data_IF_583720479892
#
_entry.id   IF_583720479892
#
_cell.length_a   1.000
_cell.length_b   1.000
_cell.length_c   1.000
_cell.angle_alpha   90.00
_cell.angle_beta   90.00
_cell.angle_gamma   90.00
#
_symmetry.space_group_name_H-M   'P 1'
#
loop_
_entity.id
_entity.type
_entity.pdbx_description
1 polymer ?
#
# COMPACT_ATOMS: atom_id res chain seq x y z
N UNK A 1 -4.20 9.31 3.21
CA UNK A 1 -5.74 9.13 3.17
C UNK A 1 -6.59 9.12 4.38
N UNK A 2 -6.03 8.35 5.28
CA UNK A 2 -6.76 7.84 6.70
C UNK A 2 -6.62 9.17 7.68
N UNK A 3 -6.10 9.82 7.64
CA UNK A 3 -5.98 11.18 8.67
C UNK A 3 -7.32 12.05 7.80
N UNK A 4 -7.49 12.31 6.39
CA UNK A 4 -7.95 13.12 5.65
C UNK A 4 -9.74 12.47 6.23
N UNK A 5 -9.51 11.39 6.11
CA UNK A 5 -11.08 10.56 6.40
C UNK A 5 -11.63 11.00 7.63
N UNK A 6 -10.61 10.73 8.83
CA UNK A 6 -10.66 11.23 10.03
C UNK A 6 -11.12 12.66 10.19
N UNK A 7 -10.72 13.39 9.61
CA UNK A 7 -10.94 14.67 9.53
C UNK A 7 -12.15 15.61 9.03
N UNK A 8 -12.91 14.13 8.30
CA UNK A 8 -14.28 14.60 7.83
C UNK A 8 -15.06 13.90 9.53
N UNK A 9 -14.79 13.56 10.12
CA UNK A 9 -15.92 13.11 11.62
C UNK A 9 -15.69 11.81 11.15
N UNK A 10 -15.27 10.79 10.26
CA UNK A 10 -15.79 9.67 10.13
C UNK A 10 -14.64 8.56 10.78
N UNK A 11 -15.58 7.22 11.10
CA UNK A 11 -14.91 6.12 11.69
C UNK A 11 -13.86 5.55 11.08
N UNK A 12 -12.69 5.64 10.84
CA UNK A 12 -11.51 4.71 9.59
C UNK A 12 -11.26 3.31 10.42
N UNK A 13 -11.81 2.99 9.59
CA UNK A 13 -11.40 1.07 9.49
C UNK A 13 -11.00 0.46 8.68
N UNK A 14 -9.57 -0.52 8.64
CA UNK A 14 -9.32 -1.33 7.54
C UNK A 14 -9.97 -2.55 7.28
N UNK A 15 -10.27 -2.97 6.39
CA UNK A 15 -10.78 -4.50 6.33
C UNK A 15 -9.67 -5.26 6.11
N UNK A 16 -8.94 -6.12 6.24
CA UNK A 16 -7.99 -6.75 5.52
C UNK A 16 -8.35 -7.86 4.76
N UNK A 17 -7.85 -7.53 3.28
CA UNK A 17 -8.40 -9.42 2.39
C UNK A 17 -7.41 -9.67 2.02
N UNK A 18 -6.24 -9.44 1.99
CA UNK A 18 -5.05 -10.22 1.74
C UNK A 18 -3.83 -9.92 2.24
N UNK A 19 -3.30 -10.91 3.01
CA UNK A 19 -1.67 -10.66 3.05
C UNK A 19 -1.08 -11.70 3.41
N UNK A 20 0.34 -11.47 2.41
CA UNK A 20 1.26 -12.65 2.50
C UNK A 20 2.24 -12.20 1.48
N UNK A 21 3.27 -13.33 1.69
CA UNK A 21 4.70 -13.37 0.14
C UNK A 21 3.51 -14.15 -0.60
N UNK A 22 3.92 -13.48 -2.01
CA UNK A 22 3.09 -13.80 -3.36
C UNK A 22 4.84 -13.87 -4.51
N UNK A 23 4.80 -14.68 -5.83
CA UNK A 23 5.66 -14.59 -6.63
C UNK A 23 5.24 -14.03 -7.77
N UNK A 24 6.11 -13.71 -8.54
CA UNK A 24 6.12 -12.93 -9.61
C UNK A 24 4.78 -12.73 -10.37
N UNK A 25 4.20 -13.89 -10.40
CA UNK A 25 2.98 -14.36 -11.26
C UNK A 25 1.87 -13.52 -10.91
N UNK A 26 1.66 -12.82 -9.81
CA UNK A 26 0.50 -12.39 -9.12
C UNK A 26 0.48 -11.14 -8.98
N UNK A 27 1.69 -10.32 -9.09
CA UNK A 27 1.97 -8.94 -9.23
C UNK A 27 2.56 -8.62 -10.58
N UNK A 28 1.73 -8.80 -11.73
CA UNK A 28 2.37 -8.35 -12.95
C UNK A 28 2.20 -7.42 -13.42
N UNK A 29 1.16 -6.93 -12.99
CA UNK A 29 1.02 -4.86 -12.86
C UNK A 29 2.31 -3.88 -12.40
N UNK A 30 2.72 -4.21 -11.27
CA UNK A 30 3.68 -3.29 -10.56
C UNK A 30 5.29 -4.28 -10.70
N UNK A 31 5.18 -5.82 -11.49
CA UNK A 31 6.52 -6.16 -11.68
C UNK A 31 7.54 -5.27 -12.42
N UNK A 32 7.22 -4.25 -13.49
CA UNK A 32 7.55 -3.48 -14.25
C UNK A 32 8.21 -2.33 -13.59
N UNK A 33 7.63 -2.06 -12.29
CA UNK A 33 7.75 -1.00 -11.85
C UNK A 33 8.65 -1.38 -10.39
N UNK A 34 9.47 -2.44 -10.20
CA UNK A 34 10.00 -3.39 -8.67
C UNK A 34 11.27 -3.77 -9.43
N UNK A 35 12.10 -3.89 -8.03
CA UNK A 35 13.51 -4.93 -9.12
C UNK A 35 13.18 -6.35 -8.40
N UNK A 36 13.63 -7.01 -9.35
CA UNK A 36 13.09 -8.68 -9.86
C UNK A 36 13.70 -9.48 -9.17
N UNK A 37 12.97 -9.92 -8.05
CA UNK A 37 12.96 -10.75 -6.53
C UNK A 37 12.16 -12.08 -7.16
N UNK A 38 12.47 -13.14 -6.43
CA UNK A 38 12.01 -14.47 -5.95
C UNK A 38 10.84 -14.37 -5.04
N UNK A 39 10.24 -13.30 -4.40
CA UNK A 39 8.95 -12.91 -3.06
C UNK A 39 8.78 -11.96 -3.03
N UNK A 40 7.31 -11.20 -3.03
CA UNK A 40 7.09 -9.94 -2.84
C UNK A 40 6.23 -10.30 -1.46
N UNK A 41 6.24 -8.85 -0.58
CA UNK A 41 4.98 -9.23 0.07
C UNK A 41 3.83 -8.13 -0.41
N UNK A 42 2.78 -9.04 -0.75
CA UNK A 42 1.14 -8.42 -1.15
C UNK A 42 0.68 -7.93 0.24
N UNK A 43 0.42 -7.02 0.51
CA UNK A 43 -1.43 -6.30 1.10
C UNK A 43 -2.33 -5.37 0.37
N UNK A 44 -3.55 -6.27 0.15
CA UNK A 44 -4.56 -6.00 0.05
C UNK A 44 -5.80 -5.89 0.97
N UNK A 45 -6.27 -4.08 0.95
CA UNK A 45 -6.88 -4.13 2.11
C UNK A 45 -8.23 -2.80 1.61
N UNK A 46 -9.20 -3.04 1.94
CA UNK A 46 -10.32 -2.27 1.94
C UNK A 46 -10.31 -0.82 3.16
N UNK A 47 -10.24 0.39 2.31
CA UNK A 47 -9.97 1.20 3.87
C UNK A 47 -11.64 2.00 3.56
N UNK A 48 -12.89 1.69 5.04
CA UNK A 48 -13.84 1.66 5.69
C UNK A 48 -14.47 2.86 6.06
N UNK A 49 -14.83 3.97 5.57
CA UNK A 49 -15.48 5.07 6.18
C UNK A 49 -16.93 5.28 7.17
N UNK A 50 -16.89 4.96 7.80
CA UNK A 50 -18.06 4.98 9.03
C UNK A 50 -18.57 3.27 8.92
N UNK A 51 -17.50 2.28 8.18
CA UNK A 51 -17.82 1.16 7.96
C UNK A 51 -18.06 0.69 6.40
N UNK A 52 -18.31 1.39 5.49
CA UNK A 52 -18.61 1.44 4.33
C UNK A 52 -17.14 1.71 2.83
N UNK A 53 -16.79 0.82 2.38
CA UNK A 53 -15.76 0.91 1.60
C UNK A 53 -15.37 1.60 0.77
N UNK A 54 -14.75 2.87 1.12
CA UNK A 54 -14.31 4.19 0.44
C UNK A 54 -13.18 4.10 -0.62
N UNK A 55 -12.12 2.95 -0.38
CA UNK A 55 -10.66 3.36 -0.82
C UNK A 55 -10.32 1.56 -0.74
N UNK A 56 -9.86 0.92 -2.17
CA UNK A 56 -9.05 -0.28 -2.22
C UNK A 56 -7.83 0.20 -1.78
N UNK A 57 -6.77 -0.54 -1.45
CA UNK A 57 -5.78 -0.30 -0.85
C UNK A 57 -4.66 -1.71 -1.50
N UNK A 58 -3.98 -2.06 -2.47
CA UNK A 58 -2.88 -2.24 -2.66
C UNK A 58 -1.76 -2.38 -2.81
N UNK A 59 -0.80 -3.26 -2.09
CA UNK A 59 0.63 -2.38 -1.62
C UNK A 59 1.60 -4.09 -2.06
N UNK A 60 2.52 -3.78 -2.78
CA UNK A 60 3.32 -4.84 -2.94
C UNK A 60 4.72 -3.90 -2.60
N UNK A 61 5.48 -5.07 -1.48
CA UNK A 61 6.74 -4.60 -1.07
C UNK A 61 7.83 -6.02 -1.90
N UNK A 62 8.63 -5.54 -2.55
CA UNK A 62 10.06 -6.34 -2.69
C UNK A 62 10.64 -6.95 -1.06
N UNK A 63 11.25 -8.10 -1.04
CA UNK A 63 11.73 -8.64 0.17
C UNK A 63 12.92 -8.07 0.32
N UNK A 64 13.50 -7.18 -0.31
CA UNK A 64 14.83 -6.54 -0.21
C UNK A 64 14.44 -5.49 0.80
N UNK A 65 13.31 -4.83 0.77
CA UNK A 65 12.77 -3.73 0.94
C UNK A 65 12.25 -3.85 2.57
N UNK A 66 12.03 -4.85 2.95
CA UNK A 66 11.41 -5.60 4.25
C UNK A 66 12.79 -5.77 4.96
N UNK A 67 13.53 -4.90 5.38
CA UNK A 67 14.76 -4.91 6.10
C UNK A 67 14.23 -3.79 7.36
N UNK A 68 15.47 -4.04 8.50
CA UNK A 68 15.31 -3.41 9.65
C UNK A 68 13.85 -2.54 10.17
N UNK A 69 13.51 -0.84 9.95
CA UNK A 69 12.14 -0.56 10.22
C UNK A 69 11.16 -1.33 9.83
N UNK A 70 11.05 -1.23 8.34
CA UNK A 70 10.32 -1.38 7.19
C UNK A 70 9.74 -2.98 7.39
N UNK A 71 10.27 -4.06 8.44
CA UNK A 71 9.53 -5.11 9.35
C UNK A 71 8.62 -4.77 9.84
N UNK A 72 7.91 -3.47 10.12
CA UNK A 72 6.98 -3.32 10.75
C UNK A 72 5.71 -3.62 9.55
N UNK A 73 6.18 -3.07 8.23
CA UNK A 73 5.15 -3.47 7.38
C UNK A 73 4.28 -4.80 7.04
N UNK A 74 5.19 -5.48 7.52
CA UNK A 74 4.52 -7.05 7.70
C UNK A 74 3.74 -7.13 8.83
N UNK A 75 3.77 -6.24 9.88
CA UNK A 75 3.30 -6.25 11.34
C UNK A 75 2.34 -5.43 11.44
N UNK A 76 1.62 -4.49 10.24
CA UNK A 76 0.60 -3.57 10.45
C UNK A 76 -0.94 -4.76 10.92
N UNK A 77 -0.93 -5.59 10.09
CA UNK A 77 -2.53 -6.31 10.84
C UNK A 77 -3.39 -5.21 10.34
N UNK A 78 -4.28 -4.74 11.02
CA UNK A 78 -5.58 -3.61 11.08
C UNK A 78 -5.12 -2.22 10.96
N UNK A 79 -3.90 -1.90 11.20
CA UNK A 79 -3.47 -0.94 10.96
C UNK A 79 -3.43 0.10 9.82
N UNK A 80 -3.96 0.91 9.29
CA UNK A 80 -3.88 1.74 8.24
C UNK A 80 -2.23 1.99 7.82
N UNK A 81 -1.92 1.67 6.73
CA UNK A 81 -1.05 1.88 6.13
C UNK A 81 0.29 3.53 6.11
N UNK A 82 -1.16 4.37 5.84
CA UNK A 82 -0.42 6.29 5.98
C UNK A 82 0.21 6.18 7.49
N UNK A 83 -0.65 5.91 8.89
CA UNK A 83 0.00 5.86 10.20
C UNK A 83 1.13 5.80 10.27
N UNK A 84 1.78 4.86 10.41
CA UNK A 84 2.86 4.24 9.89
C UNK A 84 3.92 5.37 8.97
N UNK A 85 3.72 5.24 7.37
CA UNK A 85 4.50 5.75 7.02
C UNK A 85 4.12 7.50 7.16
N UNK A 86 3.50 7.71 7.81
CA UNK A 86 4.20 9.25 8.40
C UNK A 86 4.88 9.47 9.36
N UNK A 87 4.95 8.14 10.17
CA UNK A 87 5.84 8.20 11.46
C UNK A 87 6.97 7.63 10.98
N UNK A 88 7.69 6.67 9.65
CA UNK A 88 8.65 6.90 9.21
C UNK A 88 9.15 8.27 8.40
N UNK A 89 9.89 8.91 8.69
CA UNK A 89 10.68 10.40 7.57
C UNK A 89 11.73 10.01 6.09
N UNK A 90 11.87 8.63 6.02
CA UNK A 90 12.78 8.31 5.11
C UNK A 90 12.11 7.91 3.81
N UNK A 91 10.71 8.01 3.58
CA UNK A 91 9.89 7.67 2.53
C UNK A 91 9.97 8.83 1.72
N UNK A 92 11.12 8.57 0.12
CA UNK A 92 11.02 9.39 -0.68
C UNK A 92 10.07 8.77 -1.75
N UNK A 93 8.86 9.85 -2.01
CA UNK A 93 8.09 9.38 -3.07
C UNK A 93 8.47 10.21 -4.91
N UNK A 94 8.58 8.72 -5.67
CA UNK A 94 9.39 9.44 -7.19
C UNK A 94 8.44 9.81 -7.77
N UNK A 95 7.16 8.81 -7.94
CA UNK A 95 5.47 9.67 -8.96
C UNK A 95 4.47 9.15 -8.57
N UNK A 96 3.43 9.57 -8.98
CA UNK A 96 2.40 9.39 -8.52
C UNK A 96 1.89 9.20 -9.94
N UNK A 97 1.48 7.95 -10.67
CA UNK A 97 0.39 7.83 -11.68
C UNK A 97 -0.84 7.65 -11.34
N UNK A 98 -1.94 8.53 -12.33
CA UNK A 98 -3.07 8.42 -11.48
C UNK A 98 -3.66 7.51 -13.43
N UNK A 99 -4.60 6.97 -12.54
CA UNK A 99 -5.28 6.04 -13.54
C UNK A 99 -7.00 5.96 -13.30
N UNK A 100 -7.61 5.68 -14.58
CA UNK A 100 -9.09 6.03 -14.17
C UNK A 100 -9.74 4.44 -14.96
N UNK A 101 -10.54 3.72 -14.08
CA UNK A 101 -11.48 2.20 -14.96
C UNK A 101 -12.80 2.38 -13.93
N UNK A 102 -13.44 1.79 -14.87
CA UNK A 102 -14.80 1.85 -14.66
C UNK A 102 -15.47 3.19 -14.11
N UNK A 103 -15.18 4.34 -14.28
CA UNK A 103 -15.50 5.36 -14.01
C UNK A 103 -14.80 6.19 -12.27
N UNK A 104 -13.83 4.93 -12.01
CA UNK A 104 -13.29 5.12 -10.66
C UNK A 104 -11.80 5.31 -10.78
N UNK A 105 -11.75 6.25 -9.90
CA UNK A 105 -10.09 6.74 -9.40
C UNK A 105 -9.22 6.06 -8.74
N UNK A 106 -7.89 5.40 -9.86
CA UNK A 106 -6.64 5.10 -8.82
C UNK A 106 -5.83 6.13 -9.02
N UNK A 107 -4.48 5.73 -7.74
CA UNK A 107 -3.65 6.40 -7.96
C UNK A 107 -2.38 4.70 -7.99
N UNK A 108 -1.10 5.17 -8.42
CA UNK A 108 -0.06 4.00 -7.96
C UNK A 108 0.80 5.12 -7.65
N UNK A 109 1.45 4.52 -6.48
CA UNK A 109 2.97 4.83 -5.57
C UNK A 109 4.02 4.19 -6.02
N UNK A 110 4.70 4.31 -7.05
CA UNK A 110 6.12 2.78 -6.90
C UNK A 110 7.35 3.67 -6.19
N UNK A 111 7.86 3.25 -5.32
CA UNK A 111 9.08 3.71 -4.43
C UNK A 111 10.29 4.47 -5.31
N UNK A 112 10.51 4.85 -4.57
CA UNK A 112 12.20 5.61 -5.44
C UNK A 112 13.22 4.64 -5.64
N UNK A 113 12.63 3.81 -7.03
CA UNK A 113 14.37 3.58 -7.58
C UNK A 113 15.22 4.42 -7.40
N UNK A 114 16.74 4.75 -6.58
CA UNK A 114 17.59 5.00 -7.22
C UNK A 114 18.01 4.67 -7.83
N UNK A 115 18.18 4.64 -9.59
CA UNK A 115 18.94 4.33 -10.31
C UNK A 115 20.23 4.00 -10.13
#
# INVERSE_FOLDING_TARGET
MTKRFEQQGKTVSVTMIREGFVEQNEIPEELPLLPKESRYWLREILLCADGEPWLAGRTVVPVSTLSGPELALQKLGKTPLGRYLFTSSTLTRDFIEIGRDAGLWGATFPPAIKR
#
